data_IF_696617735290
#
_entry.id   IF_696617735290
#
_cell.length_a   1.000
_cell.length_b   1.000
_cell.length_c   1.000
_cell.angle_alpha   90.00
_cell.angle_beta   90.00
_cell.angle_gamma   90.00
#
_symmetry.space_group_name_H-M   'P 1'
#
loop_
_entity.id
_entity.type
_entity.pdbx_description
1 polymer ?
#
# COMPACT_ATOMS: atom_id res chain seq x y z
N UNK A 1 -35.78 -16.73 -23.99
CA UNK A 1 -34.68 -16.25 -23.24
C UNK A 1 -33.73 -17.61 -23.01
N UNK A 2 -32.12 -17.07 -23.16
CA UNK A 2 -30.82 -18.98 -22.80
C UNK A 2 -30.80 -18.52 -21.78
N UNK A 3 -31.44 -19.88 -21.23
CA UNK A 3 -30.99 -20.10 -19.34
C UNK A 3 -29.06 -20.32 -19.58
N UNK A 4 -28.28 -19.74 -19.12
CA UNK A 4 -27.18 -19.69 -18.79
C UNK A 4 -26.73 -21.22 -18.22
N UNK A 5 -25.94 -21.84 -18.43
CA UNK A 5 -25.74 -23.61 -17.87
C UNK A 5 -24.70 -22.93 -17.02
N UNK A 6 -24.82 -23.54 -15.62
CA UNK A 6 -23.73 -23.94 -14.47
C UNK A 6 -21.96 -23.61 -14.78
N UNK A 7 -22.25 -24.17 -16.18
CA UNK A 7 -20.46 -23.90 -16.44
C UNK A 7 -19.97 -22.70 -17.34
N UNK A 8 -21.27 -21.38 -17.30
CA UNK A 8 -20.76 -20.59 -17.88
C UNK A 8 -21.08 -19.37 -17.10
N UNK A 9 -22.18 -19.91 -15.71
CA UNK A 9 -21.80 -18.97 -14.74
C UNK A 9 -20.74 -18.60 -13.97
N UNK A 10 -20.13 -20.19 -13.65
CA UNK A 10 -18.59 -20.52 -13.44
C UNK A 10 -17.49 -20.26 -13.61
N UNK A 11 -17.21 -20.22 -14.86
CA UNK A 11 -16.74 -19.10 -15.91
C UNK A 11 -16.64 -17.80 -15.71
N UNK A 12 -17.76 -17.04 -15.82
CA UNK A 12 -18.33 -15.83 -15.54
C UNK A 12 -17.50 -15.28 -14.24
N UNK A 13 -18.18 -15.85 -13.30
CA UNK A 13 -17.80 -15.65 -11.61
C UNK A 13 -16.31 -16.17 -11.67
N UNK A 14 -15.49 -16.92 -12.23
CA UNK A 14 -14.01 -16.93 -12.47
C UNK A 14 -12.88 -16.01 -13.06
N UNK A 15 -13.62 -15.70 -14.01
CA UNK A 15 -13.17 -14.39 -15.02
C UNK A 15 -13.01 -13.17 -14.16
N UNK A 16 -14.52 -12.51 -13.59
CA UNK A 16 -14.55 -11.73 -12.49
C UNK A 16 -13.77 -11.42 -11.39
N UNK A 17 -13.65 -13.08 -10.58
CA UNK A 17 -12.55 -12.94 -9.48
C UNK A 17 -10.80 -12.90 -9.75
N UNK A 18 -10.58 -13.24 -10.65
CA UNK A 18 -9.14 -13.19 -11.50
C UNK A 18 -8.82 -11.96 -11.83
N UNK A 19 -9.99 -10.65 -12.40
CA UNK A 19 -10.02 -9.52 -13.24
C UNK A 19 -9.41 -8.63 -11.35
N UNK A 20 -10.57 -8.92 -10.48
CA UNK A 20 -10.56 -8.30 -9.26
C UNK A 20 -8.80 -8.53 -8.50
N UNK A 21 -8.53 -10.01 -8.79
CA UNK A 21 -7.06 -10.17 -7.75
C UNK A 21 -5.95 -9.50 -8.74
N UNK A 22 -5.77 -9.40 -9.69
CA UNK A 22 -5.02 -8.77 -10.60
C UNK A 22 -4.90 -7.24 -11.28
N UNK A 23 -5.88 -6.52 -9.72
CA UNK A 23 -5.79 -4.96 -10.20
C UNK A 23 -4.82 -4.67 -9.11
N UNK A 24 -4.07 -3.31 -9.53
CA UNK A 24 -3.21 -2.81 -9.09
C UNK A 24 -3.17 -2.98 -7.35
N UNK A 25 -4.29 -2.98 -6.51
CA UNK A 25 -4.36 -3.23 -5.40
C UNK A 25 -5.06 -4.12 -4.94
N UNK A 26 -5.13 -5.20 -5.82
CA UNK A 26 -5.59 -6.48 -5.31
C UNK A 26 -5.09 -7.32 -4.46
N UNK A 27 -5.80 -8.85 -4.30
CA UNK A 27 -5.27 -9.61 -2.81
C UNK A 27 -4.22 -9.85 -3.23
N UNK A 28 -3.72 -10.16 -4.76
CA UNK A 28 -2.06 -10.52 -4.98
C UNK A 28 -1.23 -9.65 -5.35
N UNK A 29 -1.48 -8.33 -4.83
CA UNK A 29 -0.69 -7.25 -4.71
C UNK A 29 0.16 -6.66 -3.53
N UNK A 30 -0.44 -7.66 -2.56
CA UNK A 30 0.91 -7.70 -1.86
C UNK A 30 2.28 -7.54 -1.45
N UNK A 31 3.29 -6.57 -1.47
CA UNK A 31 4.96 -6.34 -1.47
C UNK A 31 5.02 -6.79 0.15
N UNK A 32 4.41 -6.74 0.92
CA UNK A 32 5.10 -6.89 2.16
C UNK A 32 3.88 -6.19 3.26
N UNK A 33 4.63 -6.83 4.43
CA UNK A 33 3.61 -6.70 5.59
C UNK A 33 4.74 -6.66 6.74
N UNK A 34 4.23 -5.30 7.61
CA UNK A 34 5.30 -4.27 8.26
C UNK A 34 4.64 -4.70 9.68
N UNK A 35 4.68 -4.68 10.72
CA UNK A 35 4.08 -4.72 11.89
C UNK A 35 5.36 -3.10 12.23
N UNK A 36 4.71 -2.29 12.86
CA UNK A 36 5.21 -0.85 13.38
C UNK A 36 5.18 -0.95 14.69
N UNK A 37 6.62 -0.67 15.33
CA UNK A 37 6.74 -0.58 16.59
C UNK A 37 6.59 0.85 17.42
N UNK A 38 6.46 1.22 18.15
CA UNK A 38 6.51 2.79 18.60
C UNK A 38 7.70 3.28 18.19
N UNK A 39 7.99 4.67 18.01
CA UNK A 39 9.11 5.44 17.44
C UNK A 39 9.30 5.17 16.10
N UNK A 40 10.50 5.57 15.30
CA UNK A 40 10.57 5.70 13.61
C UNK A 40 10.90 4.06 13.29
N UNK A 41 10.87 4.44 12.33
CA UNK A 41 10.89 2.71 11.08
C UNK A 41 11.43 3.82 9.70
N UNK A 42 12.67 3.71 9.17
CA UNK A 42 12.92 4.10 8.11
C UNK A 42 12.59 2.89 6.79
N UNK A 43 12.07 3.55 5.75
CA UNK A 43 11.24 3.03 4.32
C UNK A 43 12.25 3.16 3.21
N UNK A 44 12.79 2.11 2.67
CA UNK A 44 13.43 2.24 1.36
C UNK A 44 14.33 1.12 0.97
N UNK A 45 14.83 1.38 -0.39
CA UNK A 45 15.88 0.13 -0.55
C UNK A 45 17.02 0.38 -0.22
N UNK A 46 17.82 0.62 0.76
CA UNK A 46 19.06 0.65 1.54
C UNK A 46 18.72 -0.33 2.45
N UNK A 47 20.32 -0.85 3.13
CA UNK A 47 20.45 -1.94 3.48
C UNK A 47 19.61 -2.11 4.88
N UNK A 48 19.92 -1.21 5.70
CA UNK A 48 19.35 -1.03 7.19
C UNK A 48 17.69 -0.29 7.49
N UNK A 49 17.16 -0.79 6.47
CA UNK A 49 15.43 0.04 6.81
C UNK A 49 14.77 -1.24 7.19
N UNK A 50 14.58 -0.70 8.42
CA UNK A 50 12.87 -1.13 9.13
C UNK A 50 11.96 -1.76 8.49
N UNK A 51 11.79 -1.09 7.22
CA UNK A 51 10.78 -1.00 6.15
C UNK A 51 11.56 -1.35 5.08
N UNK A 52 12.12 -2.86 4.33
CA UNK A 52 12.87 -3.14 3.06
C UNK A 52 11.99 -3.59 2.47
N UNK A 53 11.79 -2.25 1.67
CA UNK A 53 10.89 -2.46 -0.12
C UNK A 53 12.18 -3.36 -0.98
N UNK A 54 11.25 -3.68 -2.39
CA UNK A 54 11.63 -4.17 -3.08
C UNK A 54 12.74 -3.42 -3.83
N UNK A 55 14.15 -4.40 -4.55
CA UNK A 55 14.90 -3.55 -5.45
C UNK A 55 14.55 -2.69 -6.12
N UNK A 56 15.44 -1.96 -6.84
CA UNK A 56 14.97 -1.21 -7.90
C UNK A 56 13.18 -0.59 -8.12
N UNK A 57 12.56 -0.63 -6.94
CA UNK A 57 11.43 -0.18 -6.71
C UNK A 57 10.70 1.35 -6.12
N UNK A 58 12.10 2.01 -5.32
CA UNK A 58 11.92 2.93 -4.63
C UNK A 58 13.66 3.21 -4.33
N UNK A 59 13.78 4.69 -3.78
CA UNK A 59 15.02 4.75 -3.65
C UNK A 59 15.39 4.13 -2.36
N UNK A 60 16.86 4.12 -2.07
CA UNK A 60 17.46 3.61 -1.14
C UNK A 60 16.90 4.18 0.61
N UNK A 61 16.68 5.53 0.57
CA UNK A 61 15.72 6.09 1.69
C UNK A 61 14.23 6.96 0.81
N UNK A 62 13.16 6.16 1.02
CA UNK A 62 11.79 6.43 0.56
C UNK A 62 11.77 7.92 1.98
N UNK A 63 11.27 7.52 3.04
CA UNK A 63 10.67 7.79 3.65
C UNK A 63 10.67 7.68 5.35
N UNK A 64 10.06 8.05 6.43
CA UNK A 64 10.24 7.73 7.54
C UNK A 64 8.86 7.04 7.91
N UNK A 65 8.43 6.49 8.65
CA UNK A 65 7.16 5.83 9.26
C UNK A 65 7.46 6.24 10.86
N UNK A 66 6.45 6.85 11.49
CA UNK A 66 6.31 7.30 13.19
C UNK A 66 5.02 6.96 13.79
N UNK A 67 5.08 6.17 14.21
CA UNK A 67 4.19 5.41 15.20
C UNK A 67 4.31 6.24 16.86
N UNK A 68 3.31 6.90 17.03
CA UNK A 68 3.08 7.77 18.25
C UNK A 68 2.06 7.81 18.82
N UNK A 69 1.39 7.08 19.64
CA UNK A 69 0.38 7.15 20.57
C UNK A 69 -0.81 6.58 19.54
N UNK A 70 -0.54 5.53 18.95
CA UNK A 70 -1.48 5.29 18.05
C UNK A 70 -1.63 5.74 16.43
N UNK A 71 -0.83 6.84 16.60
CA UNK A 71 -1.15 7.56 15.42
C UNK A 71 0.07 7.45 14.35
N UNK A 72 -0.16 7.34 13.00
CA UNK A 72 0.80 6.91 12.36
C UNK A 72 0.96 8.34 11.25
N UNK A 73 2.49 8.27 11.19
CA UNK A 73 2.71 9.95 10.03
C UNK A 73 4.15 9.29 9.32
N UNK A 74 4.01 9.56 8.26
CA UNK A 74 4.79 9.59 6.98
C UNK A 74 5.44 11.10 7.11
N UNK A 75 6.89 10.84 7.03
CA UNK A 75 7.78 12.09 6.63
C UNK A 75 8.53 11.25 5.51
N UNK A 76 9.06 12.14 4.71
CA UNK A 76 9.82 12.09 3.24
C UNK A 76 10.31 12.93 2.81
N UNK A 77 12.09 12.97 2.81
CA UNK A 77 12.85 13.88 2.14
C UNK A 77 12.08 14.56 1.21
N UNK A 78 13.06 15.71 0.88
CA UNK A 78 12.47 16.77 -0.20
C UNK A 78 12.93 16.52 -1.49
N UNK A 79 11.76 16.22 -2.25
CA UNK A 79 11.79 15.64 -3.71
C UNK A 79 12.08 14.05 -3.83
N UNK A 80 11.41 13.07 -2.37
CA UNK A 80 10.94 12.03 -2.29
C UNK A 80 10.18 11.48 -3.19
N UNK A 81 10.01 10.31 -3.87
CA UNK A 81 8.86 9.74 -4.92
C UNK A 81 7.60 9.72 -4.49
N UNK A 82 6.92 10.43 -3.58
CA UNK A 82 5.35 9.85 -2.09
C UNK A 82 4.24 10.92 -2.64
N UNK A 83 3.91 10.50 -3.08
CA UNK A 83 2.07 10.52 -3.38
C UNK A 83 1.19 10.31 -2.63
N UNK A 84 0.20 11.32 -2.56
CA UNK A 84 -1.59 10.58 -2.23
C UNK A 84 -1.97 11.33 -2.59
N UNK A 85 -2.98 11.17 -3.42
CA UNK A 85 -3.97 11.15 -4.55
C UNK A 85 -3.26 11.96 -6.08
N UNK A 86 -2.17 11.57 -5.97
CA UNK A 86 -1.14 11.64 -7.51
C UNK A 86 -0.63 12.76 -6.80
N UNK A 87 -0.37 13.58 -5.61
CA UNK A 87 0.16 14.68 -5.46
C UNK A 87 1.01 14.19 -4.24
N UNK A 88 2.15 15.34 -4.56
CA UNK A 88 3.58 15.35 -3.96
C UNK A 88 3.61 15.68 -2.91
N UNK A 89 3.81 14.35 -1.50
CA UNK A 89 3.97 15.02 -0.54
C UNK A 89 4.91 14.72 0.53
N UNK A 90 5.54 15.58 1.67
CA UNK A 90 6.43 15.29 2.53
C UNK A 90 6.26 14.90 4.06
N UNK A 91 5.03 15.54 4.54
CA UNK A 91 4.74 14.81 6.01
C UNK A 91 3.15 14.63 5.62
N UNK A 92 2.79 13.40 6.28
CA UNK A 92 0.86 13.58 6.08
C UNK A 92 0.88 12.55 7.07
N UNK A 93 -0.06 12.70 7.52
CA UNK A 93 -0.46 11.21 8.67
C UNK A 93 -1.43 10.45 7.83
N UNK A 94 -1.15 9.13 7.90
CA UNK A 94 -1.38 8.05 7.26
C UNK A 94 -3.00 7.84 8.39
N UNK A 95 -4.28 7.83 7.69
CA UNK A 95 -5.12 6.89 8.34
C UNK A 95 -5.47 5.28 8.08
N UNK A 96 -6.05 4.77 9.19
CA UNK A 96 -6.89 3.85 8.55
C UNK A 96 -8.31 3.77 8.05
N UNK A 97 -8.14 2.39 7.07
CA UNK A 97 -9.72 1.97 6.29
C UNK A 97 -11.02 2.40 7.35
N UNK A 98 -10.81 2.42 8.64
CA UNK A 98 -12.11 2.50 10.15
C UNK A 98 -11.93 3.65 10.59
N UNK A 99 -12.49 4.87 11.23
CA UNK A 99 -13.93 5.09 10.47
C UNK A 99 -14.14 5.77 9.06
N UNK A 100 -12.90 5.89 8.27
CA UNK A 100 -12.72 6.68 6.84
C UNK A 100 -11.79 6.15 6.12
N UNK A 101 -11.85 6.14 4.79
CA UNK A 101 -11.24 6.25 3.68
C UNK A 101 -9.53 6.31 3.78
N UNK A 102 -9.19 4.97 3.87
CA UNK A 102 -7.47 5.01 4.12
C UNK A 102 -6.71 5.70 3.21
N UNK A 103 -5.86 6.31 4.16
CA UNK A 103 -4.74 7.32 3.53
C UNK A 103 -4.12 6.10 2.69
N UNK A 104 -3.83 5.88 1.41
CA UNK A 104 -2.93 5.11 0.47
C UNK A 104 -1.93 6.45 0.26
N UNK A 105 -0.73 5.80 0.52
CA UNK A 105 0.48 6.43 -0.11
C UNK A 105 1.41 5.65 -1.39
N UNK A 106 1.95 6.47 -2.51
CA UNK A 106 1.93 6.09 -3.38
C UNK A 106 3.61 6.19 -3.42
N UNK A 107 4.20 5.31 -4.19
CA UNK A 107 5.67 5.49 -4.85
C UNK A 107 5.74 4.67 -6.21
N UNK A 108 5.77 4.97 -7.04
CA UNK A 108 6.03 4.13 -8.47
C UNK A 108 5.05 3.16 -8.27
N UNK A 109 4.88 2.36 -8.34
CA UNK A 109 3.94 0.99 -8.29
C UNK A 109 4.12 0.36 -7.02
N UNK A 110 4.38 0.85 -6.14
CA UNK A 110 4.01 0.71 -4.59
C UNK A 110 2.81 1.92 -4.15
N UNK A 111 1.73 0.27 -3.21
CA UNK A 111 1.02 1.31 -2.57
C UNK A 111 1.22 0.93 -1.34
N UNK A 112 1.03 1.95 -0.02
CA UNK A 112 1.61 1.86 1.26
C UNK A 112 -0.18 2.04 1.66
N UNK A 113 -0.71 1.30 3.12
CA UNK A 113 -1.64 1.99 4.05
C UNK A 113 -1.60 1.14 4.85
N UNK A 114 -2.05 1.78 6.20
CA UNK A 114 -2.56 1.18 7.67
C UNK A 114 -3.73 0.40 7.53
N UNK A 115 -3.35 -0.89 8.40
CA UNK A 115 -4.04 -1.95 8.89
C UNK A 115 -4.34 -1.89 9.90
N UNK A 116 -5.24 -1.55 10.11
CA UNK A 116 -5.31 -1.72 12.38
C UNK A 116 -6.60 -3.38 11.90
N UNK A 117 -6.42 -3.92 12.88
CA UNK A 117 -7.29 -4.93 13.54
C UNK A 117 -8.16 -5.07 14.49
#
# INVERSE_FOLDING_TARGET
MSVQTYEQELEAWRAMQEASWRQENGWLALAGLFWLEEGESRMGTGPDMEIQLPSGKAPAHLATITLKEGKVRLTAPAGSPVYVDGQPVTDIEMMPERPGPATIVTSGSLAFFIKNE
#
